data_IF_906885307114
#
_entry.id   IF_906885307114
#
_cell.length_a   1.000
_cell.length_b   1.000
_cell.length_c   1.000
_cell.angle_alpha   90.00
_cell.angle_beta   90.00
_cell.angle_gamma   90.00
#
_symmetry.space_group_name_H-M   'P 1'
#
loop_
_entity.id
_entity.type
_entity.pdbx_description
1 polymer ?
#
# COMPACT_ATOMS: atom_id res chain seq x y z
N UNK A 1 11.76 18.97 -40.58
CA UNK A 1 12.46 18.26 -40.21
C UNK A 1 12.89 17.73 -38.61
N UNK A 2 11.88 16.48 -38.81
CA UNK A 2 12.04 16.46 -36.91
C UNK A 2 13.03 16.19 -36.27
N UNK A 3 13.19 16.70 -35.26
CA UNK A 3 14.56 16.75 -34.20
C UNK A 3 14.75 15.56 -34.16
N UNK A 4 16.11 14.86 -34.09
CA UNK A 4 16.49 13.49 -33.61
C UNK A 4 15.72 12.93 -31.79
N UNK A 5 16.02 14.19 -31.32
CA UNK A 5 15.74 14.15 -30.09
C UNK A 5 14.15 13.81 -29.55
N UNK A 6 13.36 14.54 -30.38
CA UNK A 6 11.82 13.79 -30.02
C UNK A 6 11.59 12.70 -30.98
N UNK A 7 12.27 12.06 -31.65
CA UNK A 7 12.61 10.76 -32.29
C UNK A 7 12.88 10.05 -31.41
N UNK A 8 13.95 9.78 -30.80
CA UNK A 8 13.92 9.78 -29.05
C UNK A 8 13.17 9.11 -28.06
N UNK A 9 12.55 10.62 -27.39
CA UNK A 9 11.39 10.56 -26.72
C UNK A 9 10.38 9.71 -27.61
N UNK A 10 9.90 9.83 -28.55
CA UNK A 10 8.84 8.87 -29.21
C UNK A 10 9.12 7.45 -28.81
N UNK A 11 10.52 6.92 -29.38
CA UNK A 11 10.65 5.65 -28.80
C UNK A 11 10.75 5.17 -27.30
N UNK A 12 11.18 5.70 -26.11
CA UNK A 12 11.04 5.65 -24.81
C UNK A 12 9.69 5.51 -24.32
N UNK A 13 8.50 7.05 -25.26
CA UNK A 13 7.67 6.47 -24.37
C UNK A 13 6.56 5.33 -25.46
N UNK A 14 7.04 4.72 -26.43
CA UNK A 14 6.44 3.94 -27.32
C UNK A 14 6.85 2.48 -25.97
N UNK A 15 8.51 2.10 -26.13
CA UNK A 15 8.61 0.81 -25.34
C UNK A 15 8.19 1.13 -23.62
N UNK A 16 7.70 2.41 -23.06
CA UNK A 16 7.13 2.40 -21.68
C UNK A 16 5.53 2.08 -21.74
N UNK A 17 4.92 2.35 -22.92
CA UNK A 17 3.62 2.24 -23.23
C UNK A 17 3.33 0.57 -23.52
N UNK A 18 4.17 -0.01 -24.38
CA UNK A 18 4.31 -1.36 -24.54
C UNK A 18 4.41 -2.15 -23.16
N UNK A 19 5.77 -1.52 -22.84
CA UNK A 19 5.69 -2.54 -21.39
C UNK A 19 4.85 -2.55 -20.07
N UNK A 20 4.19 -1.46 -20.40
CA UNK A 20 2.89 -1.33 -19.25
C UNK A 20 1.60 -2.52 -19.75
N UNK A 21 1.66 -2.15 -21.13
CA UNK A 21 0.36 -3.36 -21.72
C UNK A 21 0.67 -4.56 -21.67
N UNK A 22 1.48 -4.83 -21.50
CA UNK A 22 2.09 -6.35 -21.36
C UNK A 22 2.61 -6.91 -19.91
N UNK A 23 2.86 -6.20 -18.94
CA UNK A 23 2.89 -6.27 -17.71
C UNK A 23 1.35 -5.97 -16.88
N UNK A 24 0.64 -5.29 -17.33
CA UNK A 24 -0.77 -5.25 -16.65
C UNK A 24 -1.71 -6.12 -16.31
N UNK A 25 -1.59 -7.39 -17.46
CA UNK A 25 -2.69 -8.25 -16.77
C UNK A 25 -1.97 -9.00 -15.62
N UNK A 26 -0.42 -9.13 -15.49
CA UNK A 26 0.56 -9.92 -14.85
C UNK A 26 -0.26 -8.88 -13.28
N UNK A 27 -0.02 -7.82 -13.04
CA UNK A 27 -0.18 -6.89 -12.13
C UNK A 27 -1.72 -7.23 -11.78
N UNK A 28 -2.64 -6.92 -12.17
CA UNK A 28 -3.72 -7.46 -12.37
C UNK A 28 -4.42 -8.82 -11.24
N UNK A 29 -3.31 -9.47 -12.33
CA UNK A 29 -4.00 -10.84 -11.68
C UNK A 29 -2.85 -11.43 -9.86
N UNK A 30 -1.53 -10.47 -10.08
CA UNK A 30 -0.79 -10.90 -8.50
C UNK A 30 -1.99 -9.87 -7.61
N UNK A 31 -2.32 -8.75 -7.49
CA UNK A 31 -3.18 -8.09 -6.56
C UNK A 31 -4.59 -8.68 -6.34
N UNK A 32 -5.28 -9.47 -7.67
CA UNK A 32 -6.00 -10.57 -7.02
C UNK A 32 -5.90 -11.55 -6.46
N UNK A 33 -4.65 -12.07 -7.04
CA UNK A 33 -4.17 -13.40 -5.57
C UNK A 33 -3.79 -12.95 -4.52
N UNK A 34 -3.06 -11.69 -4.35
CA UNK A 34 -3.14 -11.17 -3.06
C UNK A 34 -4.00 -11.22 -2.09
N UNK A 35 -5.10 -9.84 -2.86
CA UNK A 35 -6.53 -10.00 -2.38
C UNK A 35 -7.36 -10.89 -1.74
N UNK A 36 -7.72 -12.18 -2.52
CA UNK A 36 -8.07 -13.36 -2.36
C UNK A 36 -7.21 -13.69 -1.16
N UNK A 37 -6.27 -14.09 -1.71
CA UNK A 37 -4.96 -14.53 0.01
C UNK A 37 -5.13 -14.02 1.34
N UNK A 38 -5.60 -12.79 1.32
CA UNK A 38 -5.61 -11.77 2.45
C UNK A 38 -7.02 -12.57 3.23
N UNK A 39 -7.66 -12.87 2.44
CA UNK A 39 -9.06 -13.17 2.73
C UNK A 39 -8.92 -14.71 3.60
N UNK A 40 -8.06 -15.68 3.37
CA UNK A 40 -7.62 -16.61 4.21
C UNK A 40 -7.90 -16.79 5.75
N UNK A 41 -8.44 -17.12 6.18
CA UNK A 41 -8.32 -17.39 7.74
C UNK A 41 -6.72 -17.60 8.08
N UNK A 42 -6.03 -18.08 7.64
CA UNK A 42 -4.69 -18.05 8.26
C UNK A 42 -3.87 -16.53 8.63
N UNK A 43 -4.54 -15.52 7.35
CA UNK A 43 -4.10 -14.30 7.47
C UNK A 43 -5.72 -12.99 8.71
N UNK A 44 -6.25 -13.00 7.75
CA UNK A 44 -7.30 -12.23 8.46
C UNK A 44 -8.94 -12.94 8.44
N UNK A 45 -8.98 -13.52 7.41
CA UNK A 45 -10.56 -14.41 7.24
C UNK A 45 -11.46 -13.58 6.97
N UNK A 46 -12.63 -13.02 8.00
CA UNK A 46 -13.14 -11.84 8.09
C UNK A 46 -13.36 -10.72 7.16
N UNK A 47 -12.62 -10.66 5.68
CA UNK A 47 -12.37 -9.61 5.50
C UNK A 47 -13.76 -8.68 5.21
N UNK A 48 -14.24 -7.53 4.88
CA UNK A 48 -15.55 -6.28 4.29
C UNK A 48 -14.92 -5.74 3.39
N UNK A 49 -15.19 -5.56 1.99
CA UNK A 49 -15.22 -4.84 1.03
C UNK A 49 -15.18 -3.08 1.79
N UNK A 50 -14.41 -2.71 1.52
CA UNK A 50 -14.45 -0.88 1.49
C UNK A 50 -14.48 0.22 0.61
N UNK A 51 -14.51 -0.58 -0.68
CA UNK A 51 -14.16 -0.17 -1.85
C UNK A 51 -12.55 -0.19 -2.24
N UNK A 52 -12.30 0.35 -4.24
CA UNK A 52 -11.53 0.44 -4.49
C UNK A 52 -11.89 1.98 -4.98
N UNK A 53 -10.21 2.46 -5.29
CA UNK A 53 -9.72 4.09 -5.99
C UNK A 53 -8.56 3.70 -6.98
N UNK A 54 -8.95 4.93 -7.56
CA UNK A 54 -7.60 4.83 -9.01
C UNK A 54 -7.16 6.36 -8.93
N UNK A 55 -6.01 6.73 -8.66
CA UNK A 55 -5.41 7.75 -8.92
C UNK A 55 -6.05 8.18 -10.48
N UNK A 56 -6.28 9.32 -10.88
CA UNK A 56 -6.44 9.82 -11.86
C UNK A 56 -7.66 10.75 -12.37
N UNK A 57 -7.93 11.40 -13.03
CA UNK A 57 -9.21 12.15 -13.56
C UNK A 57 -10.34 10.55 -14.54
N UNK A 58 -11.65 10.75 -14.36
CA UNK A 58 -12.14 10.42 -15.61
C UNK A 58 -12.18 9.91 -16.72
N UNK A 59 -11.18 10.44 -16.90
CA UNK A 59 -10.70 10.89 -18.49
C UNK A 59 -8.66 10.89 -19.40
N UNK A 60 -8.34 9.93 -18.09
CA UNK A 60 -7.28 9.31 -18.16
C UNK A 60 -6.98 8.32 -18.67
N UNK A 61 -5.62 8.64 -19.41
CA UNK A 61 -5.61 7.31 -20.16
C UNK A 61 -5.14 6.02 -19.61
N UNK A 62 -4.23 6.26 -18.56
CA UNK A 62 -4.04 5.44 -17.62
C UNK A 62 -4.44 5.75 -16.37
N UNK A 63 -4.49 5.35 -15.29
CA UNK A 63 -4.47 5.29 -13.99
C UNK A 63 -3.13 5.44 -13.62
N UNK A 64 -2.28 6.10 -12.75
CA UNK A 64 -1.01 6.73 -12.17
C UNK A 64 -1.07 5.30 -11.08
N UNK A 65 -2.31 5.56 -10.31
CA UNK A 65 -2.43 4.44 -9.08
C UNK A 65 -3.84 3.74 -9.15
N UNK A 66 -3.79 2.72 -8.02
CA UNK A 66 -5.14 1.84 -7.82
C UNK A 66 -4.76 1.62 -6.47
N UNK A 67 -5.91 1.75 -5.61
CA UNK A 67 -6.53 1.68 -4.46
C UNK A 67 -7.61 0.27 -4.06
N UNK A 68 -6.90 -0.38 -2.77
CA UNK A 68 -8.17 -1.62 -2.32
C UNK A 68 -7.67 -1.40 -0.92
N UNK A 69 -9.19 -0.91 -0.92
CA UNK A 69 -9.18 -1.01 0.73
C UNK A 69 -10.28 -2.32 1.32
N UNK A 70 -9.67 -2.75 2.35
CA UNK A 70 -10.61 -3.91 3.33
C UNK A 70 -10.71 -3.64 4.79
N UNK A 71 -11.79 -3.76 5.70
CA UNK A 71 -12.07 -3.92 7.02
C UNK A 71 -11.96 -5.07 7.18
N UNK A 72 -11.06 -5.20 8.52
CA UNK A 72 -10.79 -6.72 9.37
C UNK A 72 -11.99 -6.91 9.93
N UNK A 73 -12.87 -7.81 10.09
CA UNK A 73 -14.04 -7.89 10.88
C UNK A 73 -13.80 -8.87 12.28
N UNK A 74 -13.53 -8.91 13.59
CA UNK A 74 -13.40 -9.36 14.61
C UNK A 74 -13.55 -10.84 14.57
N UNK A 75 -12.67 -11.82 14.32
CA UNK A 75 -13.24 -12.89 14.35
C UNK A 75 -13.99 -13.96 15.21
N UNK A 76 -14.72 -14.73 14.62
CA UNK A 76 -16.08 -15.13 16.00
C UNK A 76 -15.30 -15.73 17.08
N UNK A 77 -14.04 -16.47 16.39
CA UNK A 77 -12.73 -17.50 17.64
C UNK A 77 -13.05 -16.44 18.66
N UNK A 78 -12.83 -15.19 19.01
CA UNK A 78 -12.35 -14.32 20.22
C UNK A 78 -13.78 -14.08 20.78
N UNK A 79 -14.94 -14.88 20.51
CA UNK A 79 -15.72 -14.41 21.31
C UNK A 79 -16.54 -15.62 22.44
N UNK A 80 -16.57 -15.15 23.95
CA UNK A 80 -17.22 -15.40 24.85
C UNK A 80 -18.76 -15.74 24.39
N UNK A 81 -18.66 -17.30 24.86
CA UNK A 81 -20.41 -17.50 24.42
C UNK A 81 -21.19 -17.14 24.77
N UNK A 82 -22.24 -16.52 24.27
CA UNK A 82 -23.42 -15.92 24.30
C UNK A 82 -23.85 -14.37 24.53
N UNK A 83 -23.62 -14.14 22.86
CA UNK A 83 -25.28 -13.30 22.37
C UNK A 83 -25.07 -13.12 20.94
N UNK A 84 -26.19 -12.85 20.62
CA UNK A 84 -26.77 -12.82 18.85
C UNK A 84 -25.16 -11.90 18.41
N UNK A 85 -24.58 -12.50 17.06
CA UNK A 85 -23.73 -11.90 16.02
C UNK A 85 -24.87 -10.60 15.20
N UNK A 86 -24.98 -9.64 16.20
CA UNK A 86 -24.81 -8.33 15.03
C UNK A 86 -23.91 -8.10 14.18
N UNK A 87 -23.91 -7.95 13.35
CA UNK A 87 -22.88 -7.12 12.31
C UNK A 87 -21.82 -6.44 13.55
N UNK A 88 -20.39 -7.07 13.71
CA UNK A 88 -19.88 -6.52 14.53
C UNK A 88 -18.76 -5.27 13.63
N UNK A 89 -19.34 -4.10 13.89
CA UNK A 89 -18.00 -3.41 13.07
C UNK A 89 -16.45 -3.78 12.59
N UNK A 90 -15.78 -3.59 12.16
CA UNK A 90 -14.42 -3.73 11.46
C UNK A 90 -13.66 -3.19 12.86
N UNK A 91 -12.37 -4.11 13.07
CA UNK A 91 -11.59 -3.71 14.22
C UNK A 91 -10.43 -2.94 13.77
N UNK A 92 -10.37 -2.92 12.46
CA UNK A 92 -9.07 -2.17 11.81
C UNK A 92 -9.58 -2.27 10.30
N UNK A 93 -8.73 -1.44 9.62
CA UNK A 93 -8.39 -1.66 8.23
C UNK A 93 -6.70 -2.36 7.43
N UNK A 94 -7.22 -2.81 6.12
CA UNK A 94 -5.54 -3.05 5.33
C UNK A 94 -6.08 -1.75 4.05
N UNK A 95 -4.96 -1.54 3.38
CA UNK A 95 -4.98 -1.12 2.06
C UNK A 95 -3.94 -1.74 0.98
N UNK A 96 -4.41 -2.11 0.53
CA UNK A 96 -3.36 -2.08 -0.72
C UNK A 96 -3.23 -1.38 -1.79
N UNK A 97 -2.37 -0.38 -2.30
CA UNK A 97 -1.79 0.86 -2.71
C UNK A 97 -0.76 0.57 -4.48
N UNK A 98 -1.41 0.23 -5.52
CA UNK A 98 -0.45 0.30 -6.58
C UNK A 98 -0.17 1.26 -6.93
N UNK A 99 1.18 2.07 -6.85
CA UNK A 99 1.62 3.25 -7.38
C UNK A 99 2.74 2.90 -8.47
N UNK A 100 2.15 3.48 -10.14
CA UNK A 100 3.33 2.91 -10.90
C UNK A 100 4.29 4.38 -11.41
N UNK A 101 3.12 5.74 -10.93
CA UNK A 101 4.01 7.14 -11.07
C UNK A 101 3.14 7.76 -9.92
N UNK A 102 3.95 9.22 -9.76
CA UNK A 102 3.39 10.03 -8.96
C UNK A 102 1.61 10.25 -9.93
N UNK A 103 0.60 10.35 -8.74
CA UNK A 103 -0.55 10.64 -9.55
C UNK A 103 -1.46 12.44 -9.53
N UNK A 104 0.06 13.24 -8.64
CA UNK A 104 0.12 14.65 -9.16
C UNK A 104 1.57 15.28 -9.82
N UNK A 105 1.75 16.09 -10.69
CA UNK A 105 2.95 16.73 -10.91
C UNK A 105 3.49 17.09 -9.65
N UNK A 106 4.44 16.50 -9.55
CA UNK A 106 6.02 16.44 -8.41
C UNK A 106 6.96 17.87 -8.42
N UNK A 107 6.58 19.19 -7.66
CA UNK A 107 7.40 20.21 -7.46
C UNK A 107 9.02 19.42 -7.76
N UNK A 108 9.94 19.98 -7.97
CA UNK A 108 11.37 19.73 -7.87
C UNK A 108 12.37 19.35 -6.62
N UNK A 109 11.47 20.23 -5.31
CA UNK A 109 12.06 19.31 -3.92
C UNK A 109 10.75 18.71 -3.15
N UNK A 110 11.28 16.92 -3.84
CA UNK A 110 10.41 15.94 -2.72
C UNK A 110 11.14 15.49 -1.70
N UNK A 111 10.35 15.36 -1.15
CA UNK A 111 11.10 14.66 0.34
C UNK A 111 11.50 13.48 0.02
N UNK A 112 12.20 12.96 0.69
CA UNK A 112 12.98 11.57 0.38
C UNK A 112 12.18 10.36 0.67
N UNK A 113 11.07 10.16 -0.23
CA UNK A 113 10.54 9.39 -0.23
C UNK A 113 10.43 8.17 -1.30
N UNK A 114 10.92 6.74 -0.56
CA UNK A 114 11.39 6.11 -1.79
C UNK A 114 10.17 5.49 -3.18
N UNK A 115 9.09 5.51 -2.19
CA UNK A 115 7.67 4.94 -3.52
C UNK A 115 7.67 6.52 -4.76
N UNK A 116 8.67 7.80 -4.60
CA UNK A 116 8.12 8.84 -5.41
C UNK A 116 8.90 8.49 -6.66
N UNK A 117 9.87 8.04 -7.04
CA UNK A 117 11.00 7.64 -7.58
C UNK A 117 10.69 5.64 -8.33
N UNK A 118 9.91 5.11 -8.16
CA UNK A 118 9.72 4.08 -8.94
C UNK A 118 8.58 3.32 -8.37
N UNK A 119 8.07 2.31 -9.53
CA UNK A 119 6.51 1.78 -9.46
C UNK A 119 6.75 0.96 -7.71
N UNK A 120 5.40 0.86 -6.92
CA UNK A 120 5.60 0.40 -5.64
C UNK A 120 4.51 -0.10 -5.28
N UNK A 121 4.18 -1.12 -4.72
CA UNK A 121 3.01 -1.81 -3.56
C UNK A 121 3.00 -0.93 -1.85
N UNK A 122 2.47 -0.29 -1.65
CA UNK A 122 1.84 0.16 -0.62
C UNK A 122 1.27 -0.52 0.23
N UNK A 123 1.75 -0.62 1.59
CA UNK A 123 0.35 -1.31 2.65
C UNK A 123 0.54 -1.11 3.33
N UNK A 124 -0.73 -0.42 3.97
CA UNK A 124 -0.99 0.31 5.11
C UNK A 124 -2.31 -0.06 5.71
N UNK A 125 -2.33 0.08 6.77
CA UNK A 125 -3.55 -0.52 8.14
C UNK A 125 -3.60 0.05 8.95
N UNK A 126 -4.64 0.52 9.39
CA UNK A 126 -5.05 1.52 10.96
C UNK A 126 -5.07 -0.13 12.02
N UNK A 127 -4.96 0.39 12.85
CA UNK A 127 -4.80 -0.88 14.36
C UNK A 127 -5.96 -0.49 15.07
N UNK A 128 -6.91 0.45 15.10
CA UNK A 128 -8.21 0.83 15.74
C UNK A 128 -9.48 1.50 14.89
N UNK A 129 -10.37 0.61 15.86
CA UNK A 129 -11.82 1.35 15.94
C UNK A 129 -12.85 2.08 14.86
N UNK A 130 -12.18 2.93 13.79
CA UNK A 130 -12.83 3.73 12.38
C UNK A 130 -12.97 2.95 11.81
N UNK A 131 -14.05 2.45 11.62
CA UNK A 131 -14.61 1.68 10.74
C UNK A 131 -14.38 1.85 8.79
N UNK A 132 -14.12 2.94 8.86
CA UNK A 132 -14.26 3.52 7.36
C UNK A 132 -13.12 4.22 6.95
N UNK A 133 -11.96 4.39 8.01
CA UNK A 133 -10.75 5.08 8.14
C UNK A 133 -9.70 4.03 6.87
N UNK A 134 -9.39 4.79 5.83
CA UNK A 134 -8.74 3.86 4.65
C UNK A 134 -7.69 4.85 4.29
N UNK A 135 -6.46 4.10 3.93
CA UNK A 135 -5.58 4.99 3.07
C UNK A 135 -5.75 4.98 1.49
N UNK A 136 -6.04 6.61 1.17
CA UNK A 136 -6.33 7.13 -0.12
C UNK A 136 -4.59 6.99 -0.98
N UNK A 137 -5.18 7.34 -2.18
CA UNK A 137 -3.92 7.47 -3.15
C UNK A 137 -3.36 8.87 -2.76
N UNK A 138 -4.22 9.62 -2.40
CA UNK A 138 -3.57 11.38 -2.05
C UNK A 138 -3.10 11.59 -0.75
N UNK A 139 -2.97 10.45 0.01
CA UNK A 139 -2.26 10.40 1.03
C UNK A 139 -0.68 10.35 1.40
N UNK A 140 -0.47 9.31 0.21
CA UNK A 140 0.77 9.23 -0.55
C UNK A 140 1.82 10.16 -1.66
N UNK A 141 0.93 11.08 -1.50
CA UNK A 141 1.95 12.64 -2.45
C UNK A 141 2.01 13.32 -1.71
N UNK A 142 3.21 14.03 -2.48
CA UNK A 142 4.60 14.64 -1.80
C UNK A 142 3.68 16.30 -1.37
N UNK A 143 2.61 16.28 -0.69
CA UNK A 143 2.18 17.66 -0.58
C UNK A 143 2.51 17.67 1.06
N UNK A 144 2.14 19.14 1.50
CA UNK A 144 2.96 20.02 2.48
C UNK A 144 1.96 18.65 3.87
N UNK A 145 0.91 18.75 3.82
CA UNK A 145 -0.08 17.54 4.91
C UNK A 145 0.67 16.62 5.40
N UNK A 146 0.59 16.00 3.92
CA UNK A 146 1.41 14.62 4.12
C UNK A 146 2.87 14.40 4.79
N UNK A 147 3.64 15.59 4.27
CA UNK A 147 5.30 15.74 4.70
C UNK A 147 5.15 15.72 6.09
N UNK A 148 4.58 16.30 6.91
CA UNK A 148 4.10 16.73 8.73
C UNK A 148 3.85 15.50 8.81
N UNK A 149 2.79 14.72 8.64
CA UNK A 149 1.97 13.11 8.95
C UNK A 149 2.61 12.36 8.71
N UNK A 150 3.54 12.24 8.04
CA UNK A 150 4.57 11.33 7.34
C UNK A 150 5.76 10.89 8.31
N UNK A 151 6.07 10.05 8.78
CA UNK A 151 7.35 9.80 9.13
C UNK A 151 8.25 8.05 9.40
N UNK A 152 9.49 8.26 8.91
CA UNK A 152 9.72 7.12 9.13
C UNK A 152 9.94 6.29 10.56
N UNK A 153 9.30 4.89 10.94
CA UNK A 153 9.56 4.23 12.10
C UNK A 153 10.51 3.71 11.97
N UNK A 154 11.35 3.14 10.97
CA UNK A 154 12.46 2.49 11.25
C UNK A 154 12.18 1.01 10.71
N UNK A 155 13.39 0.45 10.07
CA UNK A 155 13.47 -0.97 9.42
C UNK A 155 12.46 -1.44 8.88
N UNK A 156 11.97 -0.11 7.71
CA UNK A 156 10.77 -0.08 6.89
C UNK A 156 9.76 0.01 6.73
N UNK A 157 9.53 0.46 7.99
CA UNK A 157 8.68 0.87 8.39
C UNK A 157 8.17 2.54 8.69
N UNK A 158 7.27 2.70 7.99
CA UNK A 158 6.39 4.47 7.86
C UNK A 158 5.44 4.38 9.09
N UNK A 159 5.15 5.72 9.51
CA UNK A 159 3.63 5.64 10.10
C UNK A 159 2.77 7.33 10.15
N UNK A 160 1.82 7.16 10.18
CA UNK A 160 1.17 8.45 9.84
C UNK A 160 0.67 8.97 11.32
N UNK A 161 0.93 10.47 11.56
CA UNK A 161 0.54 10.87 12.92
C UNK A 161 -0.51 11.76 12.76
N UNK A 162 -1.53 11.90 13.45
CA UNK A 162 -2.63 12.82 13.62
C UNK A 162 -1.91 13.94 13.38
N UNK A 163 -2.81 15.15 13.58
CA UNK A 163 -2.51 16.82 13.69
C UNK A 163 -2.34 17.03 14.99
N UNK A 164 -1.56 17.03 15.56
CA UNK A 164 -0.88 17.55 17.10
C UNK A 164 -0.95 16.28 17.68
N UNK A 165 -0.70 14.97 17.16
CA UNK A 165 -0.56 13.99 18.39
C UNK A 165 0.48 13.71 18.09
N UNK A 166 1.32 12.88 19.59
CA UNK A 166 2.62 12.55 19.49
C UNK A 166 2.77 10.77 18.87
N UNK A 167 1.20 10.45 18.87
CA UNK A 167 1.27 8.84 18.97
C UNK A 167 1.25 8.54 17.35
N UNK A 168 1.33 7.19 16.81
CA UNK A 168 1.16 6.79 15.32
C UNK A 168 -0.08 6.37 15.63
N UNK A 169 -0.70 6.77 15.18
CA UNK A 169 -2.66 6.42 14.23
C UNK A 169 -2.22 5.34 13.38
N UNK A 170 -1.90 5.01 12.29
CA UNK A 170 -2.15 4.34 11.02
C UNK A 170 -0.17 4.08 10.73
N UNK A 171 0.04 3.17 9.93
CA UNK A 171 1.24 2.50 9.62
C UNK A 171 1.24 1.91 8.24
N UNK A 172 2.32 2.03 7.45
CA UNK A 172 2.84 1.21 6.47
C UNK A 172 3.98 1.04 5.97
N UNK A 173 4.09 0.64 4.80
CA UNK A 173 5.55 -0.23 4.04
C UNK A 173 5.09 -0.17 2.67
N UNK A 174 6.13 -0.29 2.01
CA UNK A 174 6.59 -0.64 0.69
C UNK A 174 7.53 -1.08 0.34
N UNK A 175 6.81 -1.80 -1.22
CA UNK A 175 7.25 -2.63 -1.75
C UNK A 175 8.11 -2.11 -3.24
N UNK A 176 8.69 -3.02 -3.69
CA UNK A 176 8.72 -2.64 -5.00
C UNK A 176 7.83 -3.69 -5.74
N UNK A 177 7.34 -3.31 -6.96
CA UNK A 177 6.81 -4.39 -7.44
C UNK A 177 7.38 -5.21 -8.09
N UNK A 178 8.46 -5.37 -8.62
CA UNK A 178 9.24 -5.90 -9.77
C UNK A 178 9.97 -6.86 -8.40
N UNK A 179 9.73 -7.05 -6.67
CA UNK A 179 9.92 -8.29 -5.79
C UNK A 179 8.94 -8.91 -6.33
N UNK A 180 7.70 -8.90 -6.56
CA UNK A 180 6.61 -9.80 -6.28
C UNK A 180 6.39 -10.27 -7.67
N UNK A 181 7.23 -11.23 -8.04
CA UNK A 181 7.53 -12.11 -9.24
C UNK A 181 6.39 -12.80 -9.02
N UNK A 182 5.80 -13.76 -7.99
CA UNK A 182 4.94 -14.49 -8.25
C UNK A 182 4.27 -14.49 -6.48
N UNK A 183 3.41 -15.42 -6.73
CA UNK A 183 1.94 -15.34 -5.68
C UNK A 183 3.12 -15.70 -4.39
N UNK A 184 4.00 -16.92 -4.19
CA UNK A 184 5.19 -16.56 -3.10
C UNK A 184 5.22 -15.82 -2.59
N UNK A 185 6.23 -15.01 -3.59
CA UNK A 185 7.04 -13.92 -3.05
C UNK A 185 6.02 -12.75 -2.67
N UNK A 186 4.66 -12.48 -3.47
CA UNK A 186 3.84 -11.68 -2.84
C UNK A 186 3.59 -11.84 -1.46
N UNK A 187 2.94 -13.47 -1.42
CA UNK A 187 2.81 -13.91 -0.17
C UNK A 187 3.62 -13.32 1.19
N UNK A 188 4.98 -13.92 0.84
CA UNK A 188 5.88 -13.83 1.83
C UNK A 188 6.68 -11.95 2.46
N UNK A 189 6.20 -11.78 1.13
CA UNK A 189 6.90 -9.74 1.06
C UNK A 189 5.49 -9.26 1.58
N UNK A 190 4.86 -9.07 1.42
CA UNK A 190 3.35 -8.27 1.46
C UNK A 190 2.27 -9.04 2.57
N UNK A 191 1.87 -10.28 2.82
CA UNK A 191 1.11 -10.59 3.93
C UNK A 191 1.37 -11.43 4.77
N UNK A 192 2.73 -12.18 5.27
CA UNK A 192 3.30 -12.09 6.53
C UNK A 192 3.38 -11.19 7.10
N UNK A 193 4.48 -10.54 6.68
CA UNK A 193 5.00 -8.96 7.35
C UNK A 193 3.25 -8.17 7.62
N UNK A 194 2.89 -7.59 7.23
CA UNK A 194 0.98 -7.54 7.59
C UNK A 194 0.82 -7.72 8.36
N UNK A 195 0.37 -9.29 8.25
CA UNK A 195 0.02 -10.37 9.38
C UNK A 195 0.50 -9.95 11.45
N UNK A 196 2.06 -10.13 11.02
CA UNK A 196 2.93 -9.94 12.30
C UNK A 196 2.54 -8.24 12.64
N UNK A 197 2.84 -7.49 11.90
CA UNK A 197 2.73 -6.20 12.34
C UNK A 197 1.52 -5.79 12.87
N UNK A 198 0.41 -6.19 12.01
CA UNK A 198 -0.94 -6.04 12.32
C UNK A 198 -1.65 -6.32 13.75
N UNK A 199 -0.99 -7.39 13.93
CA UNK A 199 -1.56 -8.21 14.98
C UNK A 199 -0.58 -7.76 16.46
N UNK A 200 0.73 -6.94 15.87
CA UNK A 200 1.42 -6.69 16.87
C UNK A 200 1.17 -5.66 18.07
N UNK A 201 1.24 -5.61 19.30
CA UNK A 201 0.95 -4.28 20.50
C UNK A 201 1.57 -3.17 19.87
N UNK A 202 3.20 -2.96 19.57
CA UNK A 202 4.14 -2.35 19.38
C UNK A 202 4.58 -2.90 17.91
N UNK A 203 4.01 -2.12 16.81
CA UNK A 203 4.27 -2.34 15.24
C UNK A 203 5.99 -2.07 14.66
N UNK A 204 6.47 -1.23 15.66
CA UNK A 204 7.80 -0.35 15.44
C UNK A 204 9.12 -1.55 16.34
N UNK A 205 8.77 -2.02 17.56
CA UNK A 205 9.44 -3.25 17.80
C UNK A 205 9.69 -4.67 17.19
N UNK A 206 8.48 -5.01 16.45
CA UNK A 206 9.21 -6.33 15.55
C UNK A 206 9.16 -6.14 13.93
N UNK A 207 9.27 -5.11 13.91
CA UNK A 207 9.47 -4.30 12.46
C UNK A 207 10.17 -5.39 11.62
N UNK A 208 11.45 -5.15 12.27
CA UNK A 208 12.64 -6.00 12.09
C UNK A 208 12.72 -7.39 11.33
N UNK A 209 11.40 -8.57 12.52
CA UNK A 209 11.65 -9.49 12.57
C UNK A 209 11.09 -9.40 11.35
N UNK A 210 9.66 -9.22 11.68
CA UNK A 210 8.27 -9.20 10.95
C UNK A 210 8.48 -9.10 9.24
N UNK A 211 9.93 -8.07 8.75
CA UNK A 211 9.68 -8.10 7.12
C UNK A 211 11.18 -9.28 6.98
N UNK A 212 11.88 -9.42 7.56
CA UNK A 212 12.77 -11.01 7.57
C UNK A 212 13.81 -10.18 6.49
N UNK A 213 13.44 -11.14 5.31
CA UNK A 213 13.55 -10.75 4.17
C UNK A 213 13.00 -9.69 3.02
N UNK A 214 11.75 -9.83 3.62
CA UNK A 214 11.46 -8.67 2.82
C UNK A 214 12.27 -7.41 1.67
N UNK A 215 11.90 -7.00 0.89
CA UNK A 215 12.02 -6.05 0.27
C UNK A 215 11.94 -4.87 0.39
N UNK A 216 11.72 -4.46 1.86
CA UNK A 216 11.02 -3.43 1.83
C UNK A 216 11.95 -1.83 1.48
N UNK A 217 11.39 -0.96 0.75
CA UNK A 217 11.92 0.48 0.51
C UNK A 217 12.13 1.34 1.61
N UNK A 218 13.43 1.96 1.63
CA UNK A 218 14.43 2.38 3.01
C UNK A 218 14.31 4.08 1.95
N UNK A 219 13.85 5.17 3.13
CA UNK A 219 14.78 6.53 2.60
C UNK A 219 16.16 6.28 2.12
N UNK A 220 16.45 6.79 1.14
CA UNK A 220 17.88 7.37 -0.02
C UNK A 220 18.90 8.29 0.87
N UNK A 221 18.59 9.03 2.09
CA UNK A 221 19.67 9.42 2.98
C UNK A 221 19.79 9.10 4.33
N UNK A 222 19.91 7.81 4.65
CA UNK A 222 20.61 6.98 5.28
C UNK A 222 22.03 7.32 5.52
#
# INVERSE_FOLDING_TARGET
MIPEVAIEHGRKLFQSATNLRKSAPQLDSLLDSLWEKAQDEKYFGDVVDLGEGSGGGAKAWIAPAYSYNAGIAPSPHKKNKGKKQANKAPFGTISFIVRLCNAIDANEDLPDWPWLTQACLIIGWHPNKEHDDKWNIENFEAVDENQVAIRFAGEGLWAWRDEGGDEDYAYFYVLPLFALTDDEKAEECALQPLKALFEAADPVSVAKEAFGNAPVLLPTSQ
#
